data_IF_486220781945
#
_entry.id   IF_486220781945
#
_cell.length_a   1.000
_cell.length_b   1.000
_cell.length_c   1.000
_cell.angle_alpha   90.00
_cell.angle_beta   90.00
_cell.angle_gamma   90.00
#
_symmetry.space_group_name_H-M   'P 1'
#
loop_
_entity.id
_entity.type
_entity.pdbx_description
1 polymer ?
#
# COMPACT_ATOMS: atom_id res chain seq x y z
N UNK A 1 -18.48 -10.44 7.40
CA UNK A 1 -18.75 -9.84 6.10
C UNK A 1 -19.97 -8.75 7.05
N UNK A 2 -19.99 -7.81 6.60
CA UNK A 2 -21.22 -6.85 7.12
C UNK A 2 -22.41 -7.34 7.45
N UNK A 3 -23.20 -6.89 7.71
CA UNK A 3 -24.77 -6.79 7.54
C UNK A 3 -25.46 -6.21 6.15
N UNK A 4 -24.65 -5.60 5.14
CA UNK A 4 -25.64 -5.13 4.32
C UNK A 4 -24.71 -6.55 3.12
N UNK A 5 -25.80 -5.87 1.85
CA UNK A 5 -25.28 -7.35 0.85
C UNK A 5 -24.07 -6.90 0.04
N UNK A 6 -23.41 -5.44 0.32
CA UNK A 6 -22.38 -4.74 -0.23
C UNK A 6 -21.43 -4.69 0.27
N UNK A 7 -20.15 -5.15 -0.61
CA UNK A 7 -19.09 -4.21 0.13
C UNK A 7 -18.15 -2.66 -0.10
N UNK A 8 -18.18 -2.43 0.69
CA UNK A 8 -17.29 -0.96 0.52
C UNK A 8 -16.61 -0.92 0.60
N UNK A 9 -15.79 0.17 -0.66
CA UNK A 9 -14.51 0.36 -1.06
C UNK A 9 -13.38 0.59 0.01
N UNK A 10 -13.74 0.89 1.34
CA UNK A 10 -12.88 0.72 2.52
C UNK A 10 -12.91 -1.06 2.95
N UNK A 11 -13.87 -1.36 2.96
CA UNK A 11 -13.69 -3.32 3.28
C UNK A 11 -12.95 -4.39 2.24
N UNK A 12 -13.18 -3.93 0.63
CA UNK A 12 -12.30 -4.19 -0.36
C UNK A 12 -11.09 -4.09 0.06
N UNK A 13 -10.72 -2.80 -0.07
CA UNK A 13 -9.49 -2.60 0.55
C UNK A 13 -8.68 -3.15 1.64
N UNK A 14 -9.21 -3.28 2.78
CA UNK A 14 -9.00 -3.84 4.19
C UNK A 14 -8.45 -5.23 4.09
N UNK A 15 -9.46 -6.18 3.03
CA UNK A 15 -9.57 -7.14 2.63
C UNK A 15 -8.16 -7.60 1.99
N UNK A 16 -7.94 -6.65 0.90
CA UNK A 16 -6.51 -6.30 0.06
C UNK A 16 -5.41 -6.62 1.16
N UNK A 17 -5.38 -5.51 2.19
CA UNK A 17 -4.31 -5.50 2.81
C UNK A 17 -4.35 -6.80 3.64
N UNK A 18 -4.75 -7.27 3.78
CA UNK A 18 -5.02 -8.90 4.52
C UNK A 18 -4.28 -10.20 4.14
N UNK A 19 -4.46 -9.98 3.04
CA UNK A 19 -4.51 -10.80 1.50
C UNK A 19 -2.75 -10.86 1.33
N UNK A 20 -2.13 -9.36 1.13
CA UNK A 20 -0.99 -9.00 1.09
C UNK A 20 -0.19 -9.10 2.03
N UNK A 21 -0.36 -9.18 3.34
CA UNK A 21 0.48 -9.49 4.45
C UNK A 21 0.49 -11.18 4.80
N UNK A 22 -0.69 -11.78 4.23
CA UNK A 22 -0.59 -13.41 4.35
C UNK A 22 0.52 -13.54 3.19
N UNK A 23 0.26 -13.00 2.13
CA UNK A 23 1.49 -13.68 1.05
C UNK A 23 2.71 -12.89 1.34
N UNK A 24 3.19 -12.07 2.03
CA UNK A 24 4.20 -11.74 2.31
C UNK A 24 4.66 -12.59 3.36
N UNK A 25 4.19 -13.35 4.70
CA UNK A 25 4.20 -14.19 5.94
C UNK A 25 4.24 -15.32 4.57
N UNK A 26 3.02 -16.21 3.76
CA UNK A 26 3.76 -17.00 2.85
C UNK A 26 5.34 -17.08 2.78
N UNK A 27 5.74 -16.08 1.52
CA UNK A 27 7.70 -15.70 1.33
C UNK A 27 8.32 -15.60 2.12
N UNK A 28 8.23 -15.51 3.27
CA UNK A 28 9.51 -15.69 4.43
C UNK A 28 9.42 -17.42 5.23
N UNK A 29 8.06 -17.81 4.75
CA UNK A 29 8.48 -19.14 5.99
C UNK A 29 8.57 -20.21 4.74
N UNK A 30 8.70 -19.96 3.16
CA UNK A 30 9.01 -21.05 2.60
C UNK A 30 10.19 -20.58 1.77
N UNK A 31 11.51 -20.90 2.08
CA UNK A 31 12.85 -20.53 1.31
C UNK A 31 12.16 -21.44 -0.54
N UNK A 32 11.46 -22.67 -0.44
CA UNK A 32 11.33 -22.95 -1.60
C UNK A 32 9.86 -22.21 -2.78
N UNK A 33 9.24 -21.54 -1.93
CA UNK A 33 8.49 -20.45 -2.78
C UNK A 33 9.07 -19.23 -2.77
N UNK A 34 10.36 -18.36 -1.92
CA UNK A 34 10.99 -17.54 -2.19
C UNK A 34 12.09 -18.05 -3.45
N UNK A 35 12.31 -19.15 -4.04
CA UNK A 35 13.03 -19.66 -5.40
C UNK A 35 11.86 -19.46 -6.14
N UNK A 36 10.52 -20.68 -5.90
CA UNK A 36 9.93 -20.62 -6.73
C UNK A 36 9.46 -19.51 -7.44
N UNK A 37 8.79 -18.02 -6.63
CA UNK A 37 8.69 -16.99 -7.38
C UNK A 37 9.48 -15.75 -8.11
N UNK A 38 10.71 -16.57 -7.66
CA UNK A 38 11.92 -15.13 -8.11
C UNK A 38 13.43 -16.61 -9.15
N UNK A 39 13.08 -17.61 -9.35
CA UNK A 39 14.49 -18.24 -10.27
C UNK A 39 13.95 -19.15 -11.30
N UNK A 40 13.04 -19.88 -11.63
CA UNK A 40 11.96 -20.78 -12.48
C UNK A 40 11.55 -20.06 -13.47
N UNK A 41 11.68 -20.08 -14.65
CA UNK A 41 11.52 -19.93 -16.04
C UNK A 41 10.52 -21.38 -16.26
N UNK A 42 9.92 -21.92 -15.45
CA UNK A 42 8.90 -22.96 -16.30
C UNK A 42 7.39 -22.88 -15.03
N UNK A 43 6.36 -22.67 -16.31
CA UNK A 43 5.67 -22.96 -16.42
C UNK A 43 4.91 -22.24 -14.87
N UNK A 44 5.47 -20.65 -14.95
CA UNK A 44 4.28 -19.74 -13.97
C UNK A 44 2.86 -19.52 -14.49
N UNK A 45 1.61 -19.93 -13.62
CA UNK A 45 0.45 -19.36 -13.95
C UNK A 45 0.48 -18.07 -14.01
N UNK A 46 -0.03 -17.07 -15.26
CA UNK A 46 0.29 -16.36 -15.52
C UNK A 46 -0.27 -15.33 -14.01
N UNK A 47 0.41 -14.61 -13.12
CA UNK A 47 -0.14 -14.36 -12.15
C UNK A 47 -1.18 -13.09 -12.66
N UNK A 48 -2.54 -13.84 -11.81
CA UNK A 48 -3.30 -12.16 -12.32
C UNK A 48 -3.34 -10.63 -11.50
N UNK A 49 -3.68 -9.72 -12.21
CA UNK A 49 -3.11 -8.02 -11.89
C UNK A 49 -3.33 -7.83 -10.46
N UNK A 50 -4.04 -8.16 -9.87
CA UNK A 50 -4.07 -8.32 -8.35
C UNK A 50 -2.34 -9.06 -7.78
N UNK A 51 -2.39 -10.11 -8.05
CA UNK A 51 -1.69 -10.41 -7.45
C UNK A 51 0.38 -10.51 -8.17
N UNK A 52 0.31 -9.76 -8.96
CA UNK A 52 1.39 -8.99 -9.38
C UNK A 52 1.23 -7.79 -8.74
N UNK A 53 0.06 -6.81 -8.46
CA UNK A 53 -0.04 -5.46 -7.60
C UNK A 53 0.72 -5.78 -6.00
N UNK A 54 0.36 -6.91 -5.72
CA UNK A 54 0.62 -7.48 -3.71
C UNK A 54 2.32 -8.10 -4.63
N UNK A 55 2.75 -8.80 -5.25
CA UNK A 55 4.33 -8.85 -5.22
C UNK A 55 5.34 -7.51 -5.43
N UNK A 56 4.31 -6.64 -5.93
CA UNK A 56 5.39 -5.71 -6.44
C UNK A 56 5.21 -4.29 -5.17
N UNK A 57 3.99 -5.03 -4.37
CA UNK A 57 4.23 -3.56 -3.31
C UNK A 57 5.08 -4.70 -1.87
N UNK A 58 5.28 -6.08 -1.79
CA UNK A 58 6.05 -6.52 -1.17
C UNK A 58 7.31 -6.25 -1.64
N UNK A 59 7.58 -6.53 -2.78
CA UNK A 59 9.00 -5.83 -3.67
C UNK A 59 9.60 -4.70 -2.88
N UNK A 60 8.87 -3.67 -3.12
CA UNK A 60 8.64 -2.15 -3.09
C UNK A 60 9.09 -1.96 -1.39
N UNK A 61 8.58 -2.85 -0.72
CA UNK A 61 8.67 -2.89 0.49
C UNK A 61 10.17 -2.70 1.07
N UNK A 62 10.98 -4.52 0.49
CA UNK A 62 11.73 -5.29 0.88
C UNK A 62 13.27 -4.17 -0.03
N UNK A 63 12.84 -3.32 -0.58
CA UNK A 63 14.30 -2.62 -1.28
C UNK A 63 14.54 -1.43 -0.47
N UNK A 64 13.36 -1.04 0.59
CA UNK A 64 13.57 -0.16 1.38
C UNK A 64 14.36 -0.84 2.72
N UNK A 65 13.31 -2.09 2.74
CA UNK A 65 13.34 -2.62 4.86
C UNK A 65 14.88 -3.16 4.66
N UNK A 66 15.65 -3.63 3.73
CA UNK A 66 17.05 -4.29 3.44
C UNK A 66 17.96 -3.37 3.72
N UNK A 67 17.75 -2.09 3.84
CA UNK A 67 19.01 -0.85 3.90
C UNK A 67 19.71 -1.15 5.19
N UNK A 68 18.93 -1.04 6.61
CA UNK A 68 19.35 -0.90 8.09
C UNK A 68 18.54 -2.01 8.87
N UNK A 69 19.27 -2.04 10.10
CA UNK A 69 18.37 -2.65 10.40
C UNK A 69 17.90 -3.89 10.35
N UNK A 70 17.12 -4.39 11.16
CA UNK A 70 15.90 -5.55 10.80
C UNK A 70 15.74 -5.86 9.41
N UNK A 71 15.86 -6.67 8.58
CA UNK A 71 15.48 -6.40 7.19
C UNK A 71 13.90 -6.41 6.70
N UNK A 72 13.23 -7.23 7.48
CA UNK A 72 11.61 -7.09 7.69
C UNK A 72 11.05 -6.31 8.15
N UNK A 73 11.43 -5.01 8.79
CA UNK A 73 10.73 -3.89 8.98
C UNK A 73 11.89 -2.48 8.42
N UNK A 74 10.70 -1.44 8.40
CA UNK A 74 11.01 0.14 8.10
C UNK A 74 11.88 0.67 8.99
N UNK A 75 12.81 0.99 9.28
CA UNK A 75 13.39 2.59 10.33
C UNK A 75 12.55 3.37 10.07
N UNK A 76 12.62 4.56 10.45
CA UNK A 76 12.35 6.27 10.10
C UNK A 76 12.75 6.46 9.27
N UNK A 77 13.96 6.28 8.69
CA UNK A 77 14.65 7.18 7.78
C UNK A 77 14.40 5.82 6.51
N UNK A 78 14.31 4.58 6.41
CA UNK A 78 13.72 3.66 5.15
C UNK A 78 12.19 4.29 5.09
N UNK A 79 11.33 4.27 6.01
CA UNK A 79 9.67 4.72 5.97
C UNK A 79 9.51 6.28 4.54
N UNK A 80 10.72 7.02 5.36
CA UNK A 80 10.75 8.43 4.47
C UNK A 80 11.38 8.14 3.78
N UNK A 81 11.99 7.55 3.03
CA UNK A 81 12.92 7.20 1.55
C UNK A 81 11.39 6.73 1.16
N UNK A 82 10.87 5.41 0.95
CA UNK A 82 10.14 4.61 0.62
C UNK A 82 8.71 5.74 0.08
N UNK A 83 8.40 6.61 1.35
CA UNK A 83 7.32 7.74 0.85
C UNK A 83 7.91 8.91 -0.15
N UNK A 84 8.74 9.41 -0.12
CA UNK A 84 9.50 10.29 -0.68
C UNK A 84 10.23 10.03 -2.50
N UNK A 85 10.15 8.42 -2.83
CA UNK A 85 10.32 8.05 -3.50
C UNK A 85 9.18 7.03 -4.31
N UNK A 86 7.82 6.68 -3.89
CA UNK A 86 7.25 5.59 -4.21
C UNK A 86 5.44 6.25 -4.67
N UNK A 87 5.31 7.90 -3.25
CA UNK A 87 4.36 8.12 -2.83
C UNK A 87 4.78 9.27 -3.15
N UNK A 88 5.41 10.03 -4.14
CA UNK A 88 5.69 11.28 -4.47
C UNK A 88 4.44 11.75 -4.87
N UNK A 89 3.78 11.81 -5.84
CA UNK A 89 2.47 11.99 -6.25
C UNK A 89 1.09 12.28 -5.05
N UNK A 90 1.06 11.45 -4.14
CA UNK A 90 0.30 11.47 -3.02
C UNK A 90 0.74 11.83 -2.16
N UNK A 91 2.00 11.87 -1.30
CA UNK A 91 1.99 12.36 -0.30
C UNK A 91 3.92 13.52 -0.66
N UNK A 92 3.66 14.29 -2.12
CA UNK A 92 4.72 15.27 -2.30
C UNK A 92 4.83 16.17 -0.85
N UNK A 93 4.23 16.54 -0.19
CA UNK A 93 3.91 17.63 0.86
C UNK A 93 4.42 17.46 1.96
N UNK A 94 5.05 16.10 2.25
CA UNK A 94 5.17 15.20 3.29
C UNK A 94 6.95 15.20 2.80
N UNK A 95 7.40 16.14 3.08
CA UNK A 95 8.80 15.98 3.31
C UNK A 95 9.59 16.72 4.45
N UNK A 96 8.76 17.23 5.23
CA UNK A 96 9.03 17.58 7.09
C UNK A 96 9.39 16.60 7.70
N UNK A 97 10.62 16.92 8.45
CA UNK A 97 10.87 15.75 9.76
C UNK A 97 9.47 15.38 10.59
N UNK A 98 8.83 16.75 11.11
CA UNK A 98 7.40 16.67 11.99
C UNK A 98 6.35 15.55 10.90
N UNK A 99 6.10 16.21 9.75
CA UNK A 99 5.26 14.83 9.22
C UNK A 99 5.48 13.54 8.88
N UNK A 100 6.94 13.03 9.08
CA UNK A 100 7.45 11.96 8.93
C UNK A 100 6.92 11.18 10.53
N UNK A 101 7.62 12.26 11.70
CA UNK A 101 7.63 11.31 12.95
C UNK A 101 5.96 11.33 13.20
N UNK A 102 5.04 12.19 12.92
CA UNK A 102 3.66 11.96 12.95
C UNK A 102 3.27 10.75 12.20
N UNK A 103 3.68 10.75 11.32
CA UNK A 103 3.49 8.99 10.41
C UNK A 103 4.02 7.76 10.64
N UNK A 104 5.35 8.15 11.56
CA UNK A 104 5.89 6.91 12.02
C UNK A 104 5.11 6.05 13.16
N UNK A 105 4.59 7.50 13.97
CA UNK A 105 3.61 6.98 15.09
C UNK A 105 2.39 6.77 14.98
N UNK A 106 2.13 7.33 14.02
CA UNK A 106 0.59 6.46 13.70
C UNK A 106 0.52 5.45 13.10
N UNK A 107 1.79 4.69 12.40
CA UNK A 107 1.34 3.64 11.92
C UNK A 107 2.06 2.40 13.24
N UNK A 108 3.22 2.78 14.08
CA UNK A 108 3.74 1.65 14.84
C UNK A 108 3.15 1.55 16.21
N UNK A 109 2.19 1.06 15.70
CA UNK A 109 0.75 0.23 16.53
C UNK A 109 1.59 -0.47 17.49
N UNK A 110 2.45 -1.77 17.20
CA UNK A 110 2.97 -2.21 18.14
C UNK A 110 4.22 -1.58 19.59
N UNK A 111 4.52 -0.12 19.21
CA UNK A 111 5.60 0.73 19.47
C UNK A 111 6.79 0.13 19.68
N UNK A 112 7.66 -0.55 18.97
CA UNK A 112 8.80 -0.83 18.81
C UNK A 112 9.70 -0.51 18.15
N UNK A 113 9.29 1.47 17.47
CA UNK A 113 10.18 2.07 16.70
C UNK A 113 10.36 1.79 15.32
N UNK A 114 10.02 0.44 14.79
CA UNK A 114 9.99 -0.13 13.21
C UNK A 114 8.84 -0.37 12.54
N UNK A 115 8.82 -0.40 11.56
CA UNK A 115 7.52 -0.09 10.50
C UNK A 115 7.36 -2.07 10.46
N UNK A 116 6.81 -2.90 10.57
CA UNK A 116 6.30 -3.90 10.34
C UNK A 116 5.39 -3.93 8.63
N UNK A 117 5.60 -5.02 7.76
CA UNK A 117 4.79 -4.93 5.88
C UNK A 117 3.49 -4.58 6.92
N UNK A 118 2.81 -4.69 8.11
CA UNK A 118 1.40 -4.81 7.74
C UNK A 118 0.93 -3.74 8.58
N UNK A 119 1.67 -3.01 9.40
CA UNK A 119 1.62 -1.46 9.47
C UNK A 119 2.32 -0.77 8.32
N UNK A 120 2.61 -0.75 7.09
CA UNK A 120 2.74 0.04 5.70
C UNK A 120 1.91 -0.10 5.31
N UNK A 121 1.20 -1.52 5.26
CA UNK A 121 -0.23 -1.90 4.41
C UNK A 121 -1.51 -0.70 4.71
N UNK A 122 -1.33 -0.31 6.28
CA UNK A 122 -2.21 0.36 6.64
C UNK A 122 -1.80 2.05 6.55
N UNK A 123 -0.96 2.33 5.88
CA UNK A 123 -0.48 3.66 5.05
C UNK A 123 -1.18 3.28 3.35
N UNK A 124 -1.05 2.33 3.08
CA UNK A 124 -1.27 2.11 1.27
C UNK A 124 -3.02 2.02 1.48
N UNK A 125 -3.42 1.10 1.86
CA UNK A 125 -4.84 1.30 2.35
C UNK A 125 -5.53 2.38 2.55
N UNK A 126 -4.99 4.06 3.75
CA UNK A 126 -5.52 4.88 3.59
C UNK A 126 -5.43 5.79 2.74
N UNK A 127 -4.00 5.66 1.76
CA UNK A 127 -3.70 6.50 0.30
C UNK A 127 -5.14 6.56 -0.56
N UNK A 128 -5.22 4.93 -0.45
CA UNK A 128 -6.00 4.46 -1.81
C UNK A 128 -7.01 4.63 -1.47
N UNK A 129 -7.61 4.71 -0.21
CA UNK A 129 -8.85 5.01 0.01
C UNK A 129 -9.04 6.81 -0.07
N UNK A 130 -8.50 7.35 0.32
CA UNK A 130 -8.45 9.03 -0.07
C UNK A 130 -8.55 8.81 -1.67
N UNK A 131 -7.83 8.48 -2.43
CA UNK A 131 -7.39 8.54 -3.80
C UNK A 131 -8.80 8.27 -4.32
N UNK A 132 -9.22 7.18 -3.30
CA UNK A 132 -10.77 6.84 -4.26
C UNK A 132 -11.65 7.79 -4.22
N UNK A 133 -11.88 7.94 -3.22
CA UNK A 133 -12.90 9.37 -2.74
C UNK A 133 -12.70 10.75 -3.32
N UNK A 134 -11.54 11.17 -3.94
CA UNK A 134 -10.99 12.09 -4.93
C UNK A 134 -11.49 12.48 -6.01
N UNK A 135 -11.48 10.80 -6.59
CA UNK A 135 -12.03 10.58 -8.07
C UNK A 135 -13.33 10.88 -7.88
N UNK A 136 -13.99 10.98 -7.01
CA UNK A 136 -15.70 10.53 -6.92
C UNK A 136 -16.02 12.23 -7.03
N UNK A 137 -15.04 12.82 -6.10
CA UNK A 137 -15.30 14.46 -6.11
C UNK A 137 -15.42 14.46 -7.29
N UNK A 138 -14.38 14.47 -8.17
CA UNK A 138 -13.67 15.33 -9.26
C UNK A 138 -14.61 15.03 -10.60
N UNK A 139 -14.98 13.46 -10.02
CA UNK A 139 -15.99 13.34 -11.50
C UNK A 139 -16.83 14.04 -11.24
N UNK A 140 -17.85 14.14 -9.95
CA UNK A 140 -18.87 14.54 -9.50
C UNK A 140 -18.73 16.11 -10.18
N UNK A 141 -18.41 16.94 -10.19
CA UNK A 141 -17.86 18.34 -10.39
C UNK A 141 -17.65 18.41 -11.69
N UNK A 142 -17.16 17.90 -12.65
CA UNK A 142 -17.24 17.53 -13.79
C UNK A 142 -18.48 17.23 -14.64
N UNK A 143 -19.41 16.64 -13.82
CA UNK A 143 -20.53 16.51 -14.33
C UNK A 143 -21.43 17.41 -14.18
N UNK A 144 -21.38 18.15 -12.84
CA UNK A 144 -22.10 19.41 -12.90
C UNK A 144 -21.60 20.59 -13.44
N UNK A 145 -20.34 20.82 -13.66
CA UNK A 145 -19.61 21.60 -15.20
C UNK A 145 -20.39 21.78 -16.51
N UNK A 146 -20.91 20.83 -16.93
CA UNK A 146 -21.14 19.94 -18.39
C UNK A 146 -22.61 20.59 -17.98
N UNK A 147 -23.35 19.93 -17.16
CA UNK A 147 -24.91 20.90 -17.19
C UNK A 147 -25.14 22.07 -17.24
N UNK A 148 -24.28 22.99 -16.87
CA UNK A 148 -24.35 24.46 -16.48
C UNK A 148 -24.47 24.79 -18.03
N UNK A 149 -23.32 24.16 -18.81
CA UNK A 149 -22.99 24.63 -19.99
C UNK A 149 -24.03 24.31 -21.01
N UNK A 150 -24.97 23.27 -20.88
CA UNK A 150 -25.84 23.17 -21.63
C UNK A 150 -27.17 23.40 -21.73
N UNK A 151 -27.18 24.49 -20.42
CA UNK A 151 -28.57 25.09 -20.31
C UNK A 151 -28.25 27.07 -20.59
N UNK A 152 -27.50 27.33 -21.37
CA UNK A 152 -27.00 28.70 -21.83
C UNK A 152 -26.90 28.18 -23.13
#
# INVERSE_FOLDING_TARGET
LNKDKDVSFKEFTTVLAKVADDAHRISHNDERLSSFLFQTPQVQEQLSELEKAMDVIIDVFHQYSRREGDRDTLTKNELRLLIEKQLVNYLRHVKNKATIDQIMTDLDINKDQQISFCEVMLLITRVTIATHEHLHDVEDQQQQQQQHQHHH
#
